data_IF_593783039356
#
_entry.id   IF_593783039356
#
_cell.length_a   1.000
_cell.length_b   1.000
_cell.length_c   1.000
_cell.angle_alpha   90.00
_cell.angle_beta   90.00
_cell.angle_gamma   90.00
#
_symmetry.space_group_name_H-M   'P 1'
#
loop_
_entity.id
_entity.type
_entity.pdbx_description
1 polymer ?
#
# COMPACT_ATOMS: atom_id res chain seq x y z
N UNK A 1 -23.86 0.49 -3.29
CA UNK A 1 -23.58 0.65 -2.15
C UNK A 1 -21.84 1.37 -2.44
N UNK A 2 -21.33 2.40 -2.20
CA UNK A 2 -20.36 2.66 -2.77
C UNK A 2 -19.34 2.15 -1.16
N UNK A 3 -18.44 1.24 -1.47
CA UNK A 3 -17.13 1.53 -0.63
C UNK A 3 -16.41 2.36 -0.62
N UNK A 4 -16.41 2.98 0.71
CA UNK A 4 -15.47 4.28 1.41
C UNK A 4 -14.15 4.03 2.13
N UNK A 5 -13.61 4.21 1.89
CA UNK A 5 -12.25 4.67 2.44
C UNK A 5 -11.83 6.28 3.12
N UNK A 6 -12.11 6.33 4.42
CA UNK A 6 -11.86 7.25 4.71
C UNK A 6 -10.70 7.89 6.03
N UNK A 7 -10.23 6.91 6.16
CA UNK A 7 -9.00 6.73 6.47
C UNK A 7 -9.22 7.62 7.98
N UNK A 8 -9.98 7.30 8.66
CA UNK A 8 -9.77 8.54 9.83
C UNK A 8 -9.82 7.22 10.87
N UNK A 9 -9.56 6.03 10.99
CA UNK A 9 -10.01 4.95 11.89
C UNK A 9 -8.72 4.13 12.03
N UNK A 10 -7.68 4.43 13.19
CA UNK A 10 -6.35 3.20 13.25
C UNK A 10 -6.93 1.98 14.30
N UNK A 11 -5.86 0.56 14.09
CA UNK A 11 -5.88 0.23 15.15
C UNK A 11 -5.03 0.18 15.61
N UNK A 12 -4.69 -0.27 17.50
CA UNK A 12 -3.99 0.37 18.08
C UNK A 12 -2.96 -0.71 18.49
N UNK A 13 -3.37 -2.13 17.86
CA UNK A 13 -2.38 -3.50 17.89
C UNK A 13 -1.38 -3.24 16.89
N UNK A 14 -0.59 -2.35 16.91
CA UNK A 14 0.63 -2.12 15.84
C UNK A 14 1.41 -1.18 16.55
N UNK A 15 2.80 -1.49 15.87
CA UNK A 15 3.63 0.08 16.26
C UNK A 15 3.40 1.23 15.46
N UNK A 16 3.05 1.03 14.18
CA UNK A 16 2.65 1.92 13.29
C UNK A 16 1.18 2.10 12.82
N UNK A 17 0.57 2.58 11.99
CA UNK A 17 -0.83 3.56 11.49
C UNK A 17 -0.92 2.55 10.61
N UNK A 18 -1.96 0.89 11.47
CA UNK A 18 -2.71 0.22 10.32
C UNK A 18 -4.21 0.80 10.54
N UNK A 19 -4.85 0.50 9.11
CA UNK A 19 -5.87 1.74 8.82
C UNK A 19 -7.37 0.33 8.75
N UNK A 20 -8.15 0.52 9.00
CA UNK A 20 -9.58 0.20 8.66
C UNK A 20 -10.68 0.73 8.82
N UNK A 21 -11.62 -0.24 7.73
CA UNK A 21 -13.09 0.87 7.82
C UNK A 21 -14.10 -0.11 9.03
N UNK A 22 -14.62 0.26 9.71
CA UNK A 22 -15.47 -0.19 10.41
C UNK A 22 -17.22 -0.35 10.19
N UNK A 23 -17.61 -1.33 9.44
CA UNK A 23 -18.81 -1.19 9.22
C UNK A 23 -19.84 -1.84 9.83
N UNK A 24 -20.06 -1.80 11.19
CA UNK A 24 -20.58 -2.24 11.69
C UNK A 24 -21.59 -2.15 11.82
N UNK A 25 -22.52 -0.80 11.19
CA UNK A 25 -24.02 -0.48 11.55
C UNK A 25 -24.75 -1.31 10.12
N UNK A 26 -24.56 -2.21 9.61
CA UNK A 26 -25.11 -2.55 8.53
C UNK A 26 -25.40 -3.89 8.35
N UNK A 27 -25.31 -4.61 9.59
CA UNK A 27 -25.83 -6.34 9.56
C UNK A 27 -24.47 -7.20 9.12
N UNK A 28 -23.52 -6.39 8.28
CA UNK A 28 -22.31 -6.99 7.68
C UNK A 28 -20.90 -6.68 8.98
N UNK A 29 -20.77 -7.28 9.79
CA UNK A 29 -19.34 -7.35 10.55
C UNK A 29 -18.23 -7.60 9.45
N UNK A 30 -17.59 -6.63 8.82
CA UNK A 30 -16.14 -6.10 7.70
C UNK A 30 -15.87 -5.41 8.51
N UNK A 31 -14.91 -5.89 9.06
CA UNK A 31 -13.79 -5.03 9.48
C UNK A 31 -12.98 -4.79 8.22
N UNK A 32 -12.74 -4.29 7.16
CA UNK A 32 -11.58 -3.83 6.06
C UNK A 32 -10.71 -3.42 6.60
N UNK A 33 -9.52 -4.49 6.64
CA UNK A 33 -8.37 -3.94 6.93
C UNK A 33 -7.30 -3.87 5.67
N UNK A 34 -6.77 -2.09 5.60
CA UNK A 34 -5.80 -1.66 4.74
C UNK A 34 -4.31 -2.64 4.79
N UNK A 35 -3.58 -2.81 4.97
CA UNK A 35 -2.75 -3.35 4.34
C UNK A 35 -1.42 -2.32 3.39
N UNK A 36 -0.18 -2.33 4.17
CA UNK A 36 0.59 -1.53 4.25
C UNK A 36 2.54 -2.29 3.94
N UNK A 37 3.23 -1.68 3.73
CA UNK A 37 4.60 -2.82 3.45
C UNK A 37 5.10 -1.96 5.28
N UNK A 38 4.24 -1.12 5.70
CA UNK A 38 5.07 -0.79 7.61
C UNK A 38 5.73 -1.82 8.10
N UNK A 39 5.13 -2.95 8.20
CA UNK A 39 5.08 -4.68 8.66
C UNK A 39 7.08 -4.53 8.28
N UNK A 40 7.59 -4.80 7.43
CA UNK A 40 8.82 -4.96 6.35
C UNK A 40 9.38 -3.83 6.90
N UNK A 41 9.04 -2.34 6.84
CA UNK A 41 9.85 -1.54 7.64
C UNK A 41 10.39 -1.85 9.21
N UNK A 42 9.24 -1.96 9.89
CA UNK A 42 9.68 -2.14 11.12
C UNK A 42 11.06 -3.57 11.32
N UNK A 43 11.18 -3.73 10.66
CA UNK A 43 12.37 -4.78 10.34
C UNK A 43 13.34 -3.98 10.52
N UNK A 44 13.88 -2.74 10.47
CA UNK A 44 14.61 -1.84 9.86
C UNK A 44 15.15 -1.66 11.32
N UNK A 45 14.08 -1.43 12.16
CA UNK A 45 14.36 -0.48 13.88
C UNK A 45 14.65 1.43 13.04
N UNK A 46 14.46 1.58 12.26
CA UNK A 46 14.84 3.14 12.16
C UNK A 46 13.66 4.25 13.00
N UNK A 47 12.34 3.20 12.36
CA UNK A 47 11.18 3.53 13.26
C UNK A 47 11.18 4.37 14.81
N UNK A 48 11.13 5.16 15.86
CA UNK A 48 10.33 5.71 16.97
C UNK A 48 9.45 5.72 17.50
N UNK A 49 8.72 6.11 16.09
CA UNK A 49 7.19 6.71 16.44
C UNK A 49 6.54 6.35 15.34
N UNK A 50 5.25 6.07 15.73
CA UNK A 50 4.22 5.56 14.31
C UNK A 50 4.18 6.59 13.11
N UNK A 51 4.53 8.05 13.27
CA UNK A 51 4.91 8.93 12.46
C UNK A 51 6.16 8.86 11.25
N UNK A 52 7.14 7.84 11.79
CA UNK A 52 8.18 7.66 10.95
C UNK A 52 7.91 6.43 10.11
N UNK A 53 7.02 5.85 10.03
CA UNK A 53 6.96 4.82 8.66
C UNK A 53 6.00 5.31 7.61
N UNK A 54 6.61 4.71 6.41
CA UNK A 54 6.17 4.80 4.76
C UNK A 54 4.84 5.21 5.00
N UNK A 55 3.97 4.88 5.54
CA UNK A 55 2.40 5.11 5.68
C UNK A 55 2.26 4.99 6.48
N UNK A 56 1.17 6.76 6.97
CA UNK A 56 0.78 7.13 8.03
C UNK A 56 -0.41 7.87 7.65
N UNK A 57 -1.14 8.02 8.67
CA UNK A 57 -2.28 8.91 9.11
C UNK A 57 -1.74 10.50 9.06
N UNK A 58 -2.32 11.26 8.65
CA UNK A 58 -2.38 12.81 8.43
C UNK A 58 -3.20 13.82 8.52
N UNK A 59 -3.08 15.08 9.06
CA UNK A 59 -4.49 15.83 9.15
C UNK A 59 -4.04 16.52 7.66
N UNK A 60 -5.43 16.98 6.83
CA UNK A 60 -5.41 17.92 5.84
C UNK A 60 -6.37 16.79 4.45
N UNK A 61 -6.96 15.95 5.14
CA UNK A 61 -8.00 15.13 4.32
C UNK A 61 -9.38 16.09 3.98
N UNK A 62 -9.78 15.58 2.95
CA UNK A 62 -11.15 16.03 2.49
C UNK A 62 -12.11 16.90 3.65
N UNK A 63 -12.44 17.82 3.36
CA UNK A 63 -13.49 18.66 4.50
C UNK A 63 -12.69 18.92 5.71
N UNK A 64 -11.39 18.75 6.15
CA UNK A 64 -10.74 19.16 7.40
C UNK A 64 -10.53 17.50 8.15
N UNK A 65 -11.16 16.46 7.66
CA UNK A 65 -10.88 14.85 7.95
C UNK A 65 -9.20 14.44 7.81
N UNK A 66 -9.30 13.41 8.02
CA UNK A 66 -7.58 12.73 7.49
C UNK A 66 -7.19 12.27 6.26
N UNK A 67 -6.35 11.90 6.07
CA UNK A 67 -5.75 11.27 4.87
C UNK A 67 -4.63 10.30 5.40
N UNK A 68 -4.31 9.36 4.24
CA UNK A 68 -2.53 8.51 3.90
C UNK A 68 -2.11 9.74 3.83
N UNK A 69 -1.17 9.41 4.58
CA UNK A 69 0.42 9.90 4.09
C UNK A 69 1.42 9.12 3.60
N UNK A 70 1.71 8.35 2.09
CA UNK A 70 2.50 7.58 1.85
C UNK A 70 3.78 8.45 1.20
N UNK A 71 5.07 7.43 2.20
CA UNK A 71 6.33 8.35 1.37
C UNK A 71 7.18 7.42 1.67
N UNK A 72 8.43 7.15 0.18
CA UNK A 72 9.92 6.79 0.48
C UNK A 72 10.42 7.36 1.00
N UNK A 73 11.46 5.77 2.26
CA UNK A 73 11.96 5.87 2.49
C UNK A 73 13.02 5.43 2.70
N UNK A 74 14.45 5.59 3.46
CA UNK A 74 15.35 4.96 3.42
C UNK A 74 15.18 4.01 4.32
N UNK A 75 16.02 2.52 4.15
CA UNK A 75 16.15 1.43 4.58
C UNK A 75 17.18 1.14 5.50
N UNK A 76 18.27 2.28 5.47
CA UNK A 76 19.65 2.02 5.91
C UNK A 76 20.40 1.03 5.84
N UNK A 77 21.25 0.19 6.60
CA UNK A 77 22.16 -0.76 6.85
C UNK A 77 21.19 -2.00 6.45
N UNK A 78 20.22 -2.20 7.27
CA UNK A 78 19.43 -3.09 7.06
C UNK A 78 19.13 -3.37 5.62
N UNK A 79 18.62 -2.39 5.23
CA UNK A 79 18.07 -2.61 4.34
C UNK A 79 19.23 -2.84 2.82
N UNK A 80 20.16 -2.20 2.40
CA UNK A 80 21.77 -2.32 1.86
C UNK A 80 21.89 -3.62 2.40
N UNK A 81 21.95 -4.70 3.14
CA UNK A 81 22.00 -5.77 3.65
C UNK A 81 21.29 -6.97 2.42
N UNK A 82 20.02 -6.67 3.14
CA UNK A 82 19.12 -7.64 2.07
C UNK A 82 18.42 -6.89 0.96
N UNK A 83 19.32 -5.83 0.16
CA UNK A 83 19.05 -5.46 -1.47
C UNK A 83 17.95 -4.40 -1.01
N UNK A 84 17.44 -3.76 -0.44
CA UNK A 84 15.71 -3.22 -0.58
C UNK A 84 16.25 -1.88 0.32
N UNK A 85 16.60 -1.32 -0.92
CA UNK A 85 17.78 0.31 -0.77
C UNK A 85 16.50 1.06 -0.05
N UNK A 86 15.01 1.09 -0.90
CA UNK A 86 14.40 1.78 -0.27
C UNK A 86 13.13 1.15 0.08
N UNK A 87 11.87 2.07 1.26
CA UNK A 87 11.00 1.56 1.64
C UNK A 87 9.33 1.94 0.78
N UNK A 88 8.78 1.90 0.00
CA UNK A 88 8.41 2.72 -0.53
C UNK A 88 6.86 3.35 0.22
N UNK A 89 6.30 4.04 0.56
CA UNK A 89 5.15 4.27 0.80
C UNK A 89 4.21 3.49 0.31
N UNK A 90 3.19 2.44 0.37
CA UNK A 90 2.02 1.74 -0.19
C UNK A 90 0.81 1.76 1.00
N UNK A 91 -0.50 1.35 0.27
CA UNK A 91 -1.54 1.28 0.25
C UNK A 91 -2.35 0.19 0.02
N UNK A 92 -3.10 -0.56 0.63
CA UNK A 92 -3.66 -1.71 -0.76
C UNK A 92 -4.90 -2.60 0.41
N UNK A 93 -5.26 -3.08 -0.32
CA UNK A 93 -6.70 -3.90 -0.18
C UNK A 93 -5.96 -5.27 0.08
N UNK A 94 -5.66 -6.33 1.41
CA UNK A 94 -5.23 -7.24 1.64
C UNK A 94 -4.06 -7.86 2.55
N UNK A 95 -3.19 -8.39 2.85
CA UNK A 95 -2.55 -8.82 3.46
C UNK A 95 -1.04 -8.09 3.86
N UNK A 96 0.09 -8.18 4.41
CA UNK A 96 1.45 -8.32 4.35
C UNK A 96 2.09 -9.73 5.45
N UNK A 97 2.57 -10.29 4.78
CA UNK A 97 3.51 -11.66 5.41
C UNK A 97 5.29 -11.34 5.21
N UNK A 98 5.31 -10.49 6.92
CA UNK A 98 6.42 -10.05 7.60
C UNK A 98 7.65 -11.52 6.98
N UNK A 99 7.23 -12.66 7.41
CA UNK A 99 8.09 -13.58 7.04
C UNK A 99 8.53 -13.81 5.70
N UNK A 100 7.84 -13.45 4.49
CA UNK A 100 8.55 -13.52 3.61
C UNK A 100 8.90 -12.36 2.66
N UNK A 101 8.78 -11.08 3.46
CA UNK A 101 9.52 -9.93 3.12
C UNK A 101 11.21 -10.34 3.19
N UNK A 102 11.92 -10.64 3.93
CA UNK A 102 13.01 -10.73 4.11
C UNK A 102 13.61 -12.06 2.87
N UNK A 103 12.95 -12.93 2.63
CA UNK A 103 13.34 -14.10 1.55
C UNK A 103 13.44 -13.54 0.50
N UNK A 104 11.91 -12.87 0.06
CA UNK A 104 11.06 -12.46 -1.52
C UNK A 104 10.11 -11.31 -1.26
N UNK A 105 10.13 -9.91 -0.79
CA UNK A 105 9.87 -9.07 -0.73
C UNK A 105 8.84 -8.34 -1.46
N UNK A 106 8.60 -9.04 -2.87
CA UNK A 106 7.41 -8.98 -3.88
C UNK A 106 6.25 -10.24 -3.39
N UNK A 107 6.56 -11.56 -2.86
CA UNK A 107 5.98 -12.13 -2.43
C UNK A 107 5.08 -11.62 -1.36
N UNK A 108 5.40 -10.86 -0.36
CA UNK A 108 5.29 -10.53 1.15
C UNK A 108 3.74 -9.92 1.02
N UNK A 109 3.33 -9.52 -0.30
CA UNK A 109 2.36 -8.91 -0.24
C UNK A 109 0.86 -9.49 -0.96
N UNK A 110 0.28 -9.54 0.08
CA UNK A 110 -0.80 -10.61 -0.85
C UNK A 110 -2.07 -9.67 -0.93
N UNK A 111 -2.42 -9.48 -2.16
CA UNK A 111 -3.30 -8.34 -2.72
C UNK A 111 -4.74 -9.06 -2.67
N UNK A 112 -5.96 -8.15 -2.42
CA UNK A 112 -7.31 -8.39 -2.63
C UNK A 112 -8.64 -8.73 -1.31
N UNK A 113 -9.34 -8.54 -1.60
CA UNK A 113 -10.38 -9.55 -0.57
C UNK A 113 -11.40 -9.75 -1.48
N UNK A 114 -12.49 -10.33 -1.34
CA UNK A 114 -13.65 -11.43 -1.82
C UNK A 114 -14.46 -10.05 -2.13
N UNK A 115 -14.38 -10.06 -3.05
CA UNK A 115 -15.59 -9.00 -4.10
C UNK A 115 -16.73 -9.15 -4.65
N UNK A 116 -18.06 -9.09 -4.12
CA UNK A 116 -18.59 -9.85 -4.87
C UNK A 116 -19.59 -8.92 -5.95
N UNK A 117 -19.39 -7.63 -6.67
CA UNK A 117 -19.94 -6.51 -6.80
C UNK A 117 -19.26 -6.24 -7.82
N UNK A 118 -20.15 -5.77 -9.21
CA UNK A 118 -19.75 -4.85 -10.49
C UNK A 118 -18.88 -3.93 -9.93
N UNK A 119 -17.91 -3.08 -9.91
CA UNK A 119 -17.57 -1.89 -9.57
C UNK A 119 -18.02 -0.70 -11.10
N UNK A 120 -18.52 0.17 -10.78
CA UNK A 120 -19.04 1.34 -11.98
C UNK A 120 -17.51 1.75 -12.05
N UNK A 121 -17.21 2.66 -10.68
CA UNK A 121 -15.94 3.60 -10.84
C UNK A 121 -15.33 3.53 -9.91
N UNK A 122 -14.06 3.75 -9.67
CA UNK A 122 -12.91 4.28 -8.73
C UNK A 122 -12.85 5.78 -8.56
N UNK A 123 -13.12 6.62 -7.34
CA UNK A 123 -12.96 7.78 -7.12
C UNK A 123 -11.87 8.39 -5.88
N UNK A 124 -11.41 9.38 -6.00
CA UNK A 124 -10.52 9.59 -4.51
C UNK A 124 -10.40 11.41 -5.06
N UNK A 125 -9.72 11.63 -3.90
CA UNK A 125 -8.92 13.11 -3.88
C UNK A 125 -7.43 12.64 -3.76
N UNK A 126 -6.53 13.05 -4.29
CA UNK A 126 -4.79 12.64 -4.21
C UNK A 126 -4.26 14.39 -4.32
N UNK A 127 -2.61 13.97 -3.54
CA UNK A 127 -1.83 15.36 -3.85
C UNK A 127 -0.25 14.24 -3.71
N UNK A 128 0.19 14.41 -5.43
CA UNK A 128 1.41 14.44 -5.19
C UNK A 128 2.33 15.30 -5.51
N UNK A 129 3.68 14.83 -4.98
CA UNK A 129 5.08 15.52 -5.13
C UNK A 129 5.83 14.40 -5.26
N UNK A 130 6.52 14.45 -6.56
CA UNK A 130 7.81 13.40 -6.38
C UNK A 130 8.98 13.81 -5.55
N UNK A 131 9.92 13.19 -5.13
CA UNK A 131 10.31 13.45 -4.61
C UNK A 131 11.79 13.59 -5.07
N UNK A 132 12.99 14.48 -4.18
CA UNK A 132 14.20 15.32 -5.18
C UNK A 132 14.70 14.73 -5.81
N UNK A 133 15.05 13.39 -5.27
CA UNK A 133 16.15 11.84 -5.73
C UNK A 133 15.55 10.79 -6.57
N UNK A 134 15.63 10.39 -7.78
CA UNK A 134 15.21 9.32 -7.81
C UNK A 134 16.94 8.39 -7.78
N UNK A 135 16.35 7.04 -6.96
CA UNK A 135 17.07 5.85 -6.93
C UNK A 135 17.35 4.99 -7.69
N UNK A 136 18.25 3.74 -7.90
CA UNK A 136 17.90 2.97 -8.46
C UNK A 136 18.81 2.10 -7.62
N UNK A 137 18.41 0.66 -7.46
CA UNK A 137 19.55 0.25 -6.38
C UNK A 137 20.26 1.09 -5.40
N UNK A 138 20.25 1.64 -4.88
CA UNK A 138 21.04 2.24 -3.68
C UNK A 138 21.79 3.81 -4.56
N UNK A 139 21.85 3.82 -5.68
CA UNK A 139 22.26 4.89 -6.51
C UNK A 139 21.17 6.07 -6.83
N UNK A 140 21.79 7.24 -7.05
CA UNK A 140 21.28 8.28 -6.97
C UNK A 140 20.98 8.32 -8.81
N UNK A 141 20.22 8.45 -9.64
CA UNK A 141 19.64 8.51 -11.62
C UNK A 141 19.34 10.09 -11.12
N UNK A 142 20.33 10.47 -11.94
CA UNK A 142 20.23 11.92 -12.26
C UNK A 142 18.82 12.17 -13.27
N UNK A 143 18.28 13.27 -13.91
CA UNK A 143 17.22 13.06 -14.45
C UNK A 143 16.20 12.91 -14.49
N UNK A 144 15.79 11.94 -13.67
CA UNK A 144 14.53 10.82 -13.29
C UNK A 144 14.16 11.29 -12.40
N UNK A 145 12.22 11.35 -12.21
CA UNK A 145 11.47 11.86 -11.15
C UNK A 145 10.42 10.01 -10.88
N UNK A 146 10.16 10.53 -10.11
CA UNK A 146 9.46 9.65 -9.49
C UNK A 146 7.99 9.18 -9.93
N UNK A 147 7.40 8.61 -9.50
CA UNK A 147 5.55 8.79 -10.40
C UNK A 147 5.15 8.05 -9.44
N UNK A 148 3.78 8.06 -8.87
CA UNK A 148 2.73 7.63 -7.96
C UNK A 148 2.21 6.51 -8.78
N UNK A 149 1.46 5.62 -8.04
CA UNK A 149 0.32 4.70 -9.40
C UNK A 149 -0.82 4.95 -8.27
N UNK A 150 -2.08 4.76 -8.37
CA UNK A 150 -2.82 4.52 -8.22
C UNK A 150 -4.18 3.75 -8.53
N UNK A 151 -4.61 2.92 -8.47
CA UNK A 151 -5.68 1.74 -9.45
C UNK A 151 -6.30 0.75 -8.59
N UNK A 152 -7.36 0.22 -9.29
CA UNK A 152 -7.60 -1.09 -8.89
C UNK A 152 -8.26 -2.28 -9.74
N UNK A 153 -7.85 -3.31 -9.43
CA UNK A 153 -7.74 -4.25 -10.10
C UNK A 153 -8.76 -5.60 -9.83
N UNK A 154 -9.74 -5.75 -10.88
CA UNK A 154 -10.36 -7.39 -10.12
C UNK A 154 -9.75 -8.35 -11.04
N UNK A 155 -9.54 -9.57 -10.10
CA UNK A 155 -9.09 -10.72 -11.06
C UNK A 155 -9.94 -11.65 -10.12
N UNK A 156 -10.18 -12.84 -10.40
CA UNK A 156 -10.71 -14.54 -10.45
C UNK A 156 -9.33 -15.19 -9.56
N UNK A 157 -10.26 -15.84 -8.75
CA UNK A 157 -8.83 -16.56 -8.47
C UNK A 157 -9.68 -18.35 -8.62
N UNK A 158 -8.50 -19.40 -8.38
CA UNK A 158 -8.86 -20.62 -8.45
C UNK A 158 -8.06 -21.41 -7.94
N UNK A 159 -8.22 -22.77 -7.81
CA UNK A 159 -7.54 -23.75 -7.44
C UNK A 159 -5.60 -23.17 -6.89
N UNK A 160 -5.13 -22.77 -8.11
CA UNK A 160 -3.73 -22.30 -8.28
C UNK A 160 -3.33 -20.94 -8.23
N UNK A 161 -4.67 -19.88 -8.11
CA UNK A 161 -4.14 -18.66 -7.90
C UNK A 161 -5.19 -18.09 -7.03
N UNK A 162 -4.49 -18.13 -5.64
CA UNK A 162 -5.82 -17.83 -4.31
C UNK A 162 -5.52 -16.12 -4.45
N UNK A 163 -4.68 -15.24 -4.38
CA UNK A 163 -4.22 -14.02 -4.68
C UNK A 163 -3.53 -14.02 -5.04
N UNK A 164 -2.76 -12.52 -5.35
CA UNK A 164 -2.04 -11.58 -6.40
C UNK A 164 -1.02 -11.23 -5.69
N UNK A 165 0.52 -11.15 -5.29
CA UNK A 165 1.62 -10.82 -4.95
C UNK A 165 2.06 -9.62 -5.86
N UNK A 166 3.10 -9.70 -5.40
CA UNK A 166 3.96 -8.22 -5.94
C UNK A 166 4.79 -8.61 -7.62
N UNK A 167 4.92 -10.43 -7.40
CA UNK A 167 5.57 -11.29 -8.69
C UNK A 167 4.62 -11.58 -9.66
N UNK A 168 3.48 -11.70 -8.88
CA UNK A 168 2.41 -12.08 -10.22
C UNK A 168 1.36 -11.10 -10.64
N UNK A 169 1.46 -10.17 -9.96
CA UNK A 169 0.51 -8.70 -9.97
C UNK A 169 0.07 -8.46 -11.50
N UNK A 170 1.88 -8.52 -12.31
CA UNK A 170 1.67 -7.96 -13.51
C UNK A 170 1.47 -8.89 -14.79
N UNK A 171 1.33 -10.04 -14.82
CA UNK A 171 1.22 -10.83 -15.11
C UNK A 171 -0.84 -11.74 -15.62
N UNK A 172 -1.23 -11.08 -14.38
CA UNK A 172 -2.73 -12.19 -14.25
C UNK A 172 -4.06 -11.32 -14.34
N UNK A 173 -3.98 -9.97 -14.57
CA UNK A 173 -4.86 -8.83 -14.85
C UNK A 173 -5.78 -9.58 -16.05
N UNK A 174 -6.53 -9.43 -15.31
CA UNK A 174 -8.38 -9.55 -16.37
C UNK A 174 -8.48 -7.94 -16.79
N UNK A 175 -8.48 -7.18 -15.62
CA UNK A 175 -9.43 -5.71 -16.26
C UNK A 175 -8.04 -4.48 -15.43
N UNK A 176 -7.42 -3.89 -16.55
CA UNK A 176 -6.83 -3.09 -15.60
C UNK A 176 -7.53 -1.24 -16.22
N UNK A 177 -8.17 -0.53 -15.24
CA UNK A 177 -8.07 0.55 -15.44
C UNK A 177 -6.81 1.30 -16.13
N UNK A 178 -7.18 2.14 -17.05
CA UNK A 178 -5.73 3.12 -17.88
C UNK A 178 -5.10 3.49 -16.42
N UNK A 179 -3.78 3.06 -16.63
CA UNK A 179 -2.38 4.00 -15.72
C UNK A 179 -2.03 5.57 -16.67
N UNK A 180 -2.07 6.41 -15.84
CA UNK A 180 -1.80 7.53 -16.74
C UNK A 180 -0.44 7.44 -17.40
N UNK A 181 0.05 6.39 -17.04
CA UNK A 181 1.42 5.94 -18.37
C UNK A 181 1.03 5.81 -19.28
N UNK A 182 -0.01 5.59 -20.08
CA UNK A 182 -0.76 5.52 -21.57
C UNK A 182 -1.43 6.57 -21.90
N UNK A 183 -1.27 7.39 -21.49
CA UNK A 183 -1.77 9.04 -21.97
C UNK A 183 -0.67 9.96 -22.64
#
# INVERSE_FOLDING_TARGET
MPLVYDFETLSSDAPYHKFYEDKSSENIIRRLELASGNPGFELTKMAKTPEDYPTVQVNGGVNGGKCVKLTTKDTGSFGSMVKMYIAAGNLFVGSFEVGQALNNAMKATHFGFPFFYYPLKLEGWYKYKAGTNFSSKGEIVEGKKDKCDIYGVLYETDDNVQFLDGSTSLTCLLYTSPSPRDA
#
